data_IF_853407210341
#
_entry.id   IF_853407210341
#
_cell.length_a   1.000
_cell.length_b   1.000
_cell.length_c   1.000
_cell.angle_alpha   90.00
_cell.angle_beta   90.00
_cell.angle_gamma   90.00
#
_symmetry.space_group_name_H-M   'P 1'
#
loop_
_entity.id
_entity.type
_entity.pdbx_description
1 polymer ?
#
# COMPACT_ATOMS: atom_id res chain seq x y z
N UNK A 1 2.47 -0.74 37.04
CA UNK A 1 1.35 -0.60 36.54
C UNK A 1 1.10 -0.36 35.56
N UNK A 2 0.65 -1.50 34.61
CA UNK A 2 0.58 -2.12 32.27
C UNK A 2 -0.71 -0.65 32.74
N UNK A 3 0.34 0.18 32.07
CA UNK A 3 -0.84 1.28 31.56
C UNK A 3 -1.35 0.51 30.24
N UNK A 4 -3.39 0.19 30.47
CA UNK A 4 -3.74 -0.19 29.58
C UNK A 4 -3.39 0.54 28.33
N UNK A 5 -3.35 -0.20 27.13
CA UNK A 5 -3.52 0.91 25.62
C UNK A 5 -4.75 1.79 26.05
N UNK A 6 -4.69 2.80 25.50
CA UNK A 6 -5.74 3.33 25.39
C UNK A 6 -6.39 2.84 24.24
N UNK A 7 -7.62 1.89 23.94
CA UNK A 7 -8.50 1.76 22.91
C UNK A 7 -9.39 3.13 22.91
N UNK A 8 -9.13 3.35 21.88
CA UNK A 8 -10.03 4.83 21.41
C UNK A 8 -11.29 4.33 20.55
N UNK A 9 -12.28 3.75 20.61
CA UNK A 9 -13.28 3.02 19.70
C UNK A 9 -13.94 4.07 18.41
N UNK A 10 -14.05 5.30 18.67
CA UNK A 10 -14.15 6.23 18.09
C UNK A 10 -13.32 6.03 16.34
N UNK A 11 -12.29 6.18 16.46
CA UNK A 11 -11.50 5.87 15.68
C UNK A 11 -11.24 4.11 14.68
N UNK A 12 -12.09 3.54 15.53
CA UNK A 12 -12.08 2.61 14.36
C UNK A 12 -13.54 2.22 14.16
N UNK A 13 -14.98 3.52 14.33
CA UNK A 13 -15.59 4.14 13.51
C UNK A 13 -15.09 4.59 12.41
N UNK A 14 -13.99 5.69 12.73
CA UNK A 14 -13.65 6.10 11.44
C UNK A 14 -12.59 4.99 10.23
N UNK A 15 -12.23 4.04 10.49
CA UNK A 15 -11.55 3.06 10.07
C UNK A 15 -12.21 2.87 9.36
N UNK A 16 -13.09 2.35 10.09
CA UNK A 16 -14.53 1.56 8.96
C UNK A 16 -15.19 2.63 7.42
N UNK A 17 -15.52 3.28 8.19
CA UNK A 17 -15.75 4.62 6.69
C UNK A 17 -14.97 4.21 6.26
N UNK A 18 -13.97 4.68 6.43
CA UNK A 18 -12.77 4.74 5.37
C UNK A 18 -12.36 3.52 4.76
N UNK A 19 -12.45 2.29 4.88
CA UNK A 19 -12.58 1.16 4.37
C UNK A 19 -13.66 1.09 3.29
N UNK A 20 -14.85 1.12 4.07
CA UNK A 20 -15.98 1.44 3.26
C UNK A 20 -15.59 2.36 1.97
N UNK A 21 -15.40 3.32 2.25
CA UNK A 21 -14.83 4.37 0.90
C UNK A 21 -13.84 3.90 -0.14
N UNK A 22 -13.03 3.08 0.58
CA UNK A 22 -11.90 2.22 -0.43
C UNK A 22 -12.54 1.29 -0.87
N UNK A 23 -13.35 0.60 -0.57
CA UNK A 23 -14.21 -0.57 -1.03
C UNK A 23 -15.19 -0.12 -2.31
N UNK A 24 -15.85 1.22 -1.77
CA UNK A 24 -17.04 1.92 -3.11
C UNK A 24 -16.44 2.17 -4.15
N UNK A 25 -14.48 2.81 -4.39
CA UNK A 25 -14.00 3.59 -5.22
C UNK A 25 -13.63 2.32 -5.80
N UNK A 26 -13.16 1.37 -5.33
CA UNK A 26 -12.55 0.21 -6.39
C UNK A 26 -13.34 -0.53 -6.81
N UNK A 27 -14.57 -0.89 -6.56
CA UNK A 27 -16.11 -1.60 -6.62
C UNK A 27 -16.16 -0.58 -8.30
N UNK A 28 -16.45 1.01 -7.98
CA UNK A 28 -16.70 1.94 -9.25
C UNK A 28 -15.81 1.80 -10.22
N UNK A 29 -14.58 1.76 -9.64
CA UNK A 29 -13.32 1.78 -10.78
C UNK A 29 -13.71 0.08 -11.80
N UNK A 30 -13.57 -0.79 -10.89
CA UNK A 30 -13.67 -2.57 -11.96
C UNK A 30 -14.79 -2.62 -12.57
N UNK A 31 -16.07 -2.17 -11.99
CA UNK A 31 -17.06 -1.90 -12.90
C UNK A 31 -16.92 -1.09 -13.78
N UNK A 32 -16.40 -0.56 -14.32
CA UNK A 32 -16.19 0.42 -15.84
C UNK A 32 -17.13 1.68 -15.10
N UNK A 33 -17.98 2.11 -14.59
CA UNK A 33 -18.85 2.94 -13.96
C UNK A 33 -18.13 4.31 -13.88
N UNK A 34 -17.08 4.28 -13.28
CA UNK A 34 -16.14 5.64 -13.55
C UNK A 34 -15.38 6.30 -15.00
N UNK A 35 -15.35 5.48 -15.48
CA UNK A 35 -15.20 5.50 -16.90
C UNK A 35 -16.14 6.02 -18.33
N UNK A 36 -17.34 5.60 -17.82
CA UNK A 36 -18.73 6.02 -18.53
C UNK A 36 -19.01 6.92 -17.94
N UNK A 37 -19.16 6.96 -17.14
CA UNK A 37 -20.09 8.10 -16.07
C UNK A 37 -20.04 9.51 -16.58
N UNK A 38 -20.89 10.55 -16.59
CA UNK A 38 -20.51 12.08 -16.91
C UNK A 38 -19.57 12.54 -16.02
N UNK A 39 -18.58 13.16 -16.76
CA UNK A 39 -17.63 14.25 -16.02
C UNK A 39 -17.89 14.45 -14.48
N UNK A 40 -19.08 15.25 -14.25
CA UNK A 40 -19.51 15.37 -13.01
C UNK A 40 -19.26 14.31 -11.84
N UNK A 41 -19.95 13.04 -12.09
CA UNK A 41 -19.96 12.15 -11.69
C UNK A 41 -18.99 11.77 -10.96
N UNK A 42 -18.18 11.21 -11.92
CA UNK A 42 -16.63 10.45 -11.45
C UNK A 42 -16.12 11.81 -10.60
N UNK A 43 -16.42 13.27 -10.74
CA UNK A 43 -15.49 14.16 -10.16
C UNK A 43 -16.19 14.41 -8.56
N UNK A 44 -17.50 13.66 -8.58
CA UNK A 44 -17.88 14.33 -7.00
C UNK A 44 -17.20 13.02 -6.28
N UNK A 45 -17.57 11.46 -6.69
CA UNK A 45 -16.73 10.15 -6.14
C UNK A 45 -14.84 10.74 -5.77
N UNK A 46 -14.56 10.86 -6.98
CA UNK A 46 -12.61 11.31 -6.51
C UNK A 46 -12.98 12.27 -5.73
N UNK A 47 -13.88 13.37 -5.80
CA UNK A 47 -13.70 14.77 -4.70
C UNK A 47 -13.85 14.42 -3.15
N UNK A 48 -14.75 13.31 -3.15
CA UNK A 48 -15.69 12.85 -1.64
C UNK A 48 -14.85 11.40 -1.33
N UNK A 49 -14.54 10.59 -2.09
CA UNK A 49 -14.21 9.23 -1.42
C UNK A 49 -12.94 8.91 -1.93
N UNK A 50 -12.23 9.86 -3.38
CA UNK A 50 -10.93 9.40 -3.56
C UNK A 50 -9.87 9.95 -2.60
N UNK A 51 -9.86 10.39 -1.58
CA UNK A 51 -9.31 10.58 -0.09
C UNK A 51 -8.86 9.07 0.74
N UNK A 52 -10.08 8.53 0.62
CA UNK A 52 -10.28 7.10 1.86
C UNK A 52 -9.19 6.36 1.99
N UNK A 53 -8.55 6.38 0.71
CA UNK A 53 -6.77 5.56 1.89
C UNK A 53 -6.53 6.41 2.69
N UNK A 54 -6.10 7.69 2.36
CA UNK A 54 -4.79 8.91 3.00
C UNK A 54 -5.85 8.95 4.46
N UNK A 55 -7.34 8.64 4.66
CA UNK A 55 -7.86 8.80 5.95
C UNK A 55 -7.65 7.83 6.70
N UNK A 56 -7.21 6.46 5.96
CA UNK A 56 -7.36 5.07 6.74
C UNK A 56 -5.95 5.29 7.31
N UNK A 57 -4.88 5.53 6.33
CA UNK A 57 -3.94 5.54 6.93
C UNK A 57 -3.54 6.78 8.41
N UNK A 58 -4.39 7.51 7.48
CA UNK A 58 -3.75 8.91 9.13
C UNK A 58 -4.57 8.30 10.36
N UNK A 59 -5.72 7.85 10.34
CA UNK A 59 -6.36 7.40 11.62
C UNK A 59 -5.54 5.76 11.99
N UNK A 60 -5.30 5.28 11.42
CA UNK A 60 -3.99 4.11 11.63
C UNK A 60 -3.16 4.34 11.78
N UNK A 61 -2.03 5.14 11.28
CA UNK A 61 -0.75 6.10 12.04
C UNK A 61 -1.03 6.54 13.27
N UNK A 62 -2.22 7.47 13.31
CA UNK A 62 -2.39 8.28 14.97
C UNK A 62 -2.38 7.23 15.82
N UNK A 63 -3.43 6.17 15.67
CA UNK A 63 -3.53 4.94 16.35
C UNK A 63 -2.59 4.13 17.49
N UNK A 64 -1.59 4.13 16.45
CA UNK A 64 -0.30 3.15 16.56
C UNK A 64 0.61 4.27 17.55
N UNK A 65 0.58 5.22 16.80
CA UNK A 65 1.07 5.80 17.81
C UNK A 65 1.28 6.65 18.96
N UNK A 66 -0.13 6.01 18.96
CA UNK A 66 -0.83 6.79 20.72
C UNK A 66 -0.11 6.16 21.92
N UNK A 67 0.75 4.29 22.11
CA UNK A 67 1.42 4.14 22.66
C UNK A 67 3.24 4.65 22.73
N UNK A 68 3.22 5.35 21.62
CA UNK A 68 4.57 5.54 21.59
C UNK A 68 4.52 7.64 22.36
N UNK A 69 3.73 8.03 21.76
CA UNK A 69 3.29 9.19 22.38
C UNK A 69 3.18 9.36 23.72
N UNK A 70 2.27 8.39 24.43
CA UNK A 70 2.05 7.89 25.88
C UNK A 70 3.57 7.78 26.74
N UNK A 71 4.83 7.19 26.20
CA UNK A 71 5.49 6.71 26.73
C UNK A 71 7.14 8.02 26.87
N UNK A 72 6.16 9.26 26.78
CA UNK A 72 7.24 10.26 26.75
C UNK A 72 8.62 9.58 26.41
N UNK A 73 8.60 9.12 25.64
CA UNK A 73 10.78 8.91 25.59
C UNK A 73 10.95 7.47 25.90
N UNK A 74 10.13 6.72 27.03
CA UNK A 74 10.72 5.83 27.04
C UNK A 74 10.61 4.81 26.63
N UNK A 75 11.29 4.69 25.16
CA UNK A 75 11.28 3.68 24.18
C UNK A 75 11.87 2.51 23.87
N UNK A 76 12.22 2.01 25.26
CA UNK A 76 13.32 0.48 25.65
C UNK A 76 12.16 -0.52 24.82
N UNK A 77 10.64 -0.72 24.37
CA UNK A 77 10.43 -1.46 24.08
C UNK A 77 10.03 -1.60 22.26
N UNK A 78 10.64 -0.72 21.99
CA UNK A 78 10.14 0.01 20.29
C UNK A 78 10.45 -1.38 19.10
N UNK A 79 12.28 -1.74 19.62
CA UNK A 79 12.65 -2.66 18.46
C UNK A 79 11.67 -4.23 18.54
N UNK A 80 11.44 -4.62 20.04
CA UNK A 80 10.41 -5.72 19.96
C UNK A 80 9.27 -5.06 19.27
N UNK A 81 8.59 -4.17 19.10
CA UNK A 81 7.24 -3.53 18.94
C UNK A 81 7.56 -3.66 17.10
N UNK A 82 9.05 -3.52 16.08
CA UNK A 82 9.23 -3.58 15.13
C UNK A 82 9.51 -5.00 14.64
N UNK A 83 10.30 -5.67 15.30
CA UNK A 83 10.23 -6.97 14.92
C UNK A 83 8.90 -8.05 15.01
N UNK A 84 8.10 -7.71 15.73
CA UNK A 84 6.45 -8.59 15.89
C UNK A 84 5.96 -7.95 14.79
N UNK A 85 5.71 -6.57 14.39
CA UNK A 85 5.41 -6.08 13.22
C UNK A 85 5.49 -6.73 11.88
N UNK A 86 7.16 -6.72 11.64
CA UNK A 86 7.91 -7.54 10.45
C UNK A 86 7.51 -8.63 10.29
N UNK A 87 7.87 -9.51 10.76
CA UNK A 87 7.84 -10.93 11.52
C UNK A 87 5.72 -11.57 10.68
N UNK A 88 4.89 -10.54 11.16
CA UNK A 88 3.73 -10.65 10.75
C UNK A 88 3.10 -10.33 9.14
N UNK A 89 4.22 -8.86 8.85
CA UNK A 89 3.55 -8.31 7.57
C UNK A 89 4.67 -8.78 6.63
N UNK A 90 5.79 -9.03 6.61
CA UNK A 90 6.94 -8.95 5.67
C UNK A 90 7.01 -10.56 5.15
N UNK A 91 6.44 -11.63 5.85
CA UNK A 91 6.34 -12.93 4.86
C UNK A 91 5.61 -12.84 4.17
N UNK A 92 4.03 -12.51 4.05
CA UNK A 92 3.30 -12.45 3.41
C UNK A 92 3.58 -11.54 2.27
N UNK A 93 3.91 -10.39 2.31
CA UNK A 93 4.16 -9.54 1.56
C UNK A 93 5.38 -10.29 0.34
N UNK A 94 6.33 -10.88 0.76
CA UNK A 94 7.32 -11.31 -0.05
C UNK A 94 7.19 -12.66 -0.69
N UNK A 95 5.87 -12.97 -0.23
CA UNK A 95 5.30 -14.67 -0.44
C UNK A 95 4.52 -13.86 -1.85
N UNK A 96 3.75 -12.68 -1.39
CA UNK A 96 2.75 -12.50 -2.62
C UNK A 96 3.91 -11.51 -4.25
N UNK A 97 4.68 -11.08 -3.36
CA UNK A 97 6.00 -10.30 -4.32
C UNK A 97 6.27 -11.88 -5.01
N UNK A 98 6.75 -12.78 -4.72
CA UNK A 98 7.71 -13.42 -5.52
C UNK A 98 6.61 -14.31 -6.08
N UNK A 99 5.60 -14.37 -5.90
CA UNK A 99 3.86 -14.99 -6.58
C UNK A 99 4.08 -14.15 -8.21
N UNK A 100 4.03 -12.64 -7.60
CA UNK A 100 3.57 -12.16 -8.48
C UNK A 100 4.59 -12.02 -9.60
N UNK A 101 6.23 -11.71 -9.37
CA UNK A 101 7.36 -11.69 -9.97
C UNK A 101 7.70 -13.41 -10.94
N UNK A 102 7.01 -14.72 -10.60
CA UNK A 102 6.67 -15.57 -10.96
C UNK A 102 5.74 -16.16 -11.80
N UNK A 103 4.81 -15.24 -11.57
CA UNK A 103 3.47 -14.93 -12.64
C UNK A 103 3.72 -14.51 -13.88
N UNK A 104 4.47 -13.49 -13.61
CA UNK A 104 4.44 -12.13 -14.66
C UNK A 104 6.10 -13.01 -15.91
N UNK A 105 6.65 -13.34 -15.16
CA UNK A 105 7.65 -14.43 -15.71
C UNK A 105 7.14 -15.34 -16.82
N UNK A 106 6.32 -16.38 -16.20
CA UNK A 106 5.69 -17.56 -16.38
C UNK A 106 4.89 -17.22 -18.10
N UNK A 107 4.47 -15.81 -17.69
CA UNK A 107 3.28 -15.83 -18.79
C UNK A 107 4.10 -14.94 -19.99
N UNK A 108 4.97 -13.95 -19.52
CA UNK A 108 5.66 -13.61 -20.63
C UNK A 108 6.87 -14.65 -21.28
N UNK A 109 7.35 -15.75 -20.58
CA UNK A 109 8.01 -16.67 -21.51
C UNK A 109 7.23 -17.53 -22.36
N UNK A 110 5.40 -17.50 -21.95
CA UNK A 110 4.93 -18.48 -22.59
C UNK A 110 4.00 -17.80 -23.74
N UNK A 111 3.69 -16.45 -23.77
CA UNK A 111 3.74 -15.96 -25.34
C UNK A 111 3.60 -14.68 -24.90
N UNK A 112 5.32 -14.16 -25.19
CA UNK A 112 5.64 -12.82 -25.26
C UNK A 112 5.07 -11.71 -26.56
N UNK A 113 3.76 -12.50 -27.49
CA UNK A 113 3.27 -11.27 -27.75
C UNK A 113 2.19 -10.60 -27.46
N UNK A 114 1.90 -11.68 -26.21
CA UNK A 114 0.55 -11.56 -25.48
C UNK A 114 1.06 -10.38 -24.52
N UNK A 115 1.92 -10.49 -23.63
CA UNK A 115 2.48 -9.67 -22.47
C UNK A 115 3.26 -8.36 -22.84
N UNK A 116 3.36 -8.33 -24.31
CA UNK A 116 4.06 -6.53 -24.43
C UNK A 116 2.52 -6.04 -24.82
N UNK A 117 1.30 -5.81 -24.44
CA UNK A 117 -0.22 -5.55 -24.04
C UNK A 117 0.11 -4.17 -23.25
N UNK A 118 0.45 -3.05 -24.24
CA UNK A 118 -0.14 -1.82 -23.66
C UNK A 118 -1.17 -1.49 -23.36
N UNK A 119 -2.04 -1.64 -22.33
CA UNK A 119 -3.66 -0.91 -21.93
C UNK A 119 -2.96 0.74 -21.37
N UNK A 120 -3.77 1.70 -22.88
CA UNK A 120 -3.82 3.36 -22.29
C UNK A 120 -4.50 3.67 -20.96
N UNK A 121 -5.09 3.13 -20.66
CA UNK A 121 -6.09 2.89 -19.25
C UNK A 121 -5.57 2.91 -18.00
N UNK A 122 -4.41 2.11 -18.12
CA UNK A 122 -3.77 1.51 -17.58
C UNK A 122 -2.32 2.66 -16.72
N UNK A 123 -2.40 3.06 -16.12
CA UNK A 123 -0.90 3.96 -15.66
C UNK A 123 0.23 3.50 -16.02
N UNK A 124 0.58 3.39 -17.17
CA UNK A 124 2.25 2.70 -17.49
C UNK A 124 2.75 1.82 -16.83
N UNK A 125 1.80 1.21 -17.12
CA UNK A 125 2.34 -0.52 -16.93
C UNK A 125 2.50 -1.35 -18.26
N UNK A 126 4.14 -1.33 -18.93
CA UNK A 126 4.65 -2.58 -19.95
C UNK A 126 4.66 -3.40 -18.79
N UNK A 127 3.94 -4.72 -19.17
CA UNK A 127 4.19 -5.60 -18.73
C UNK A 127 5.50 -6.65 -19.16
N UNK A 128 6.21 -6.29 -18.75
CA UNK A 128 7.90 -7.15 -18.91
C UNK A 128 8.28 -8.02 -18.38
N UNK A 129 9.37 -8.61 -18.44
CA UNK A 129 9.89 -9.89 -17.37
C UNK A 129 10.09 -9.28 -16.35
N UNK A 130 10.26 -9.15 -15.08
CA UNK A 130 11.15 -7.99 -14.08
C UNK A 130 12.56 -8.17 -14.55
N UNK A 131 13.36 -7.03 -14.26
CA UNK A 131 15.13 -7.19 -14.27
C UNK A 131 15.10 -7.05 -12.58
N UNK A 132 16.61 -7.38 -11.97
CA UNK A 132 16.90 -7.18 -10.95
C UNK A 132 16.77 -6.18 -10.13
N UNK A 133 16.59 -5.59 -10.94
CA UNK A 133 16.12 -3.42 -10.47
C UNK A 133 14.47 -3.58 -9.73
N UNK A 134 13.83 -4.48 -10.59
CA UNK A 134 12.68 -4.51 -10.36
C UNK A 134 12.46 -4.91 -9.00
N UNK A 135 12.95 -6.70 -8.94
CA UNK A 135 12.93 -7.56 -7.87
C UNK A 135 13.44 -6.92 -6.68
N UNK A 136 14.56 -6.32 -6.93
CA UNK A 136 15.48 -5.67 -5.57
C UNK A 136 14.34 -4.44 -5.13
N UNK A 137 14.09 -3.73 -5.79
CA UNK A 137 13.29 -2.16 -5.32
C UNK A 137 12.09 -2.98 -4.58
N UNK A 138 11.24 -4.30 -5.19
CA UNK A 138 10.04 -4.36 -4.65
C UNK A 138 10.25 -5.38 -3.29
N UNK A 139 11.15 -6.32 -3.43
CA UNK A 139 11.67 -6.92 -2.40
C UNK A 139 11.87 -6.01 -1.08
N UNK A 140 12.85 -5.18 -1.24
CA UNK A 140 13.17 -4.17 -0.12
C UNK A 140 11.87 -3.18 0.39
N UNK A 141 11.28 -2.87 -0.41
CA UNK A 141 9.70 -2.00 -0.17
C UNK A 141 9.89 -0.67 -0.79
N UNK A 142 10.79 -0.72 -1.67
CA UNK A 142 11.95 0.58 -2.65
C UNK A 142 11.69 0.97 -3.38
N UNK A 143 10.39 0.45 -4.16
CA UNK A 143 9.87 0.75 -5.60
C UNK A 143 8.69 2.00 -5.15
N UNK A 144 8.05 2.28 -4.34
CA UNK A 144 7.31 3.66 -4.11
C UNK A 144 8.21 4.56 -4.08
N UNK A 145 8.99 4.65 -3.18
CA UNK A 145 9.90 5.78 -2.66
C UNK A 145 10.84 5.99 -3.83
N UNK A 146 10.96 5.05 -4.76
CA UNK A 146 11.98 5.27 -5.56
C UNK A 146 11.41 5.59 -7.01
N UNK A 147 10.07 4.92 -7.16
CA UNK A 147 8.56 6.00 -7.90
C UNK A 147 8.91 7.05 -7.98
N UNK A 148 9.24 8.37 -6.90
CA UNK A 148 9.13 9.57 -6.92
C UNK A 148 10.43 10.53 -7.79
N UNK A 149 11.32 9.20 -8.04
CA UNK A 149 12.26 9.81 -8.83
C UNK A 149 12.66 9.27 -10.06
N UNK A 150 12.07 8.45 -10.57
CA UNK A 150 11.45 7.45 -11.47
C UNK A 150 10.54 6.92 -12.16
N UNK A 151 9.67 6.83 -12.71
CA UNK A 151 9.09 5.47 -13.60
C UNK A 151 9.35 4.09 -13.94
N UNK A 152 10.58 3.94 -13.72
CA UNK A 152 11.12 2.83 -14.07
C UNK A 152 10.73 1.66 -12.77
N UNK A 153 10.29 1.43 -11.80
CA UNK A 153 10.06 0.98 -10.88
C UNK A 153 8.67 0.31 -10.70
N UNK A 154 8.41 -0.82 -11.75
CA UNK A 154 6.35 -1.07 -11.13
C UNK A 154 6.59 -1.53 -9.57
N UNK A 155 5.25 -1.07 -9.70
CA UNK A 155 5.29 -1.14 -8.28
C UNK A 155 4.88 -2.90 -8.09
N UNK A 156 4.79 -3.89 -7.40
CA UNK A 156 3.96 -4.98 -7.55
C UNK A 156 4.01 -6.16 -8.75
N UNK A 157 5.36 -5.92 -9.33
CA UNK A 157 5.43 -5.90 -10.78
C UNK A 157 4.42 -5.86 -11.70
N UNK A 158 4.20 -4.67 -11.40
CA UNK A 158 2.89 -4.28 -12.49
C UNK A 158 1.40 -5.09 -12.38
N UNK A 159 1.42 -6.08 -11.60
CA UNK A 159 0.02 -6.87 -11.80
C UNK A 159 -0.66 -6.77 -10.10
N UNK A 160 0.31 -6.50 -8.97
CA UNK A 160 -0.18 -6.05 -7.97
C UNK A 160 -0.14 -4.79 -7.37
N UNK A 161 -0.74 -3.77 -8.10
CA UNK A 161 -0.86 -2.13 -7.33
C UNK A 161 -0.81 -2.57 -5.57
N UNK A 162 -1.97 -3.23 -5.31
CA UNK A 162 -1.85 -2.52 -3.96
C UNK A 162 -1.09 -2.80 -2.96
N UNK A 163 0.09 -3.75 -3.46
CA UNK A 163 1.35 -3.90 -2.47
C UNK A 163 2.07 -2.59 -2.21
N UNK A 164 1.44 -1.57 -2.53
CA UNK A 164 2.33 -0.26 -2.64
C UNK A 164 2.00 0.56 -1.14
N UNK A 165 0.73 -0.11 -0.52
CA UNK A 165 0.41 0.42 1.07
C UNK A 165 1.50 0.15 1.85
N UNK A 166 2.12 -1.51 1.46
CA UNK A 166 3.15 -1.35 2.94
C UNK A 166 4.20 -0.82 2.50
N UNK A 167 4.77 -0.15 1.57
CA UNK A 167 6.21 0.82 1.68
C UNK A 167 5.88 1.76 2.69
N UNK A 168 4.79 2.83 2.40
CA UNK A 168 4.44 3.60 3.13
C UNK A 168 4.52 3.67 4.43
N UNK A 169 3.48 1.89 5.46
CA UNK A 169 3.84 1.62 6.43
C UNK A 169 4.66 1.68 6.86
N UNK A 170 5.91 0.64 6.71
CA UNK A 170 6.68 0.41 7.18
C UNK A 170 7.91 1.88 6.85
N UNK A 171 7.90 2.23 6.08
CA UNK A 171 8.29 3.69 6.37
C UNK A 171 7.86 4.67 7.54
N UNK A 172 6.22 4.69 7.55
CA UNK A 172 5.93 5.43 8.82
C UNK A 172 6.77 4.34 10.14
N UNK A 173 6.57 3.61 10.49
CA UNK A 173 7.27 2.50 11.67
C UNK A 173 8.35 2.88 11.37
N UNK A 174 9.35 2.89 10.72
CA UNK A 174 11.26 3.32 10.33
C UNK A 174 11.31 4.84 11.10
N UNK A 175 10.16 5.81 10.70
CA UNK A 175 10.48 7.06 11.10
C UNK A 175 9.44 7.62 12.94
N UNK A 176 9.10 6.62 13.23
CA UNK A 176 8.51 6.62 14.10
C UNK A 176 9.15 6.37 15.59
N UNK A 177 10.21 6.18 15.18
CA UNK A 177 10.87 6.28 16.80
C UNK A 177 11.57 7.53 17.03
N UNK A 178 12.05 8.58 15.95
CA UNK A 178 12.29 9.81 16.10
C UNK A 178 11.10 10.66 16.74
N UNK A 179 10.57 10.53 17.18
CA UNK A 179 9.11 11.31 17.62
C UNK A 179 8.61 10.93 18.82
N UNK A 180 8.56 9.82 18.73
CA UNK A 180 8.45 8.91 20.12
C UNK A 180 9.11 9.26 21.80
#
# INVERSE_FOLDING_TARGET
MKAGLPVVPAFDGFRAFAILGVVTVHLLQFSGVLFTAEATGARIIWATLGRAVEILFIVSGFVIFLPAAASKGNNGRYLPFLIRRGARLLPAYWLITLISALLVTFFALSDPASFALSDPAAHNQTLATPDLGDLISNFTLTAVPLGYFSDQFPVGMGINLPVWTLSPEVAFYLVMPLFA
#
